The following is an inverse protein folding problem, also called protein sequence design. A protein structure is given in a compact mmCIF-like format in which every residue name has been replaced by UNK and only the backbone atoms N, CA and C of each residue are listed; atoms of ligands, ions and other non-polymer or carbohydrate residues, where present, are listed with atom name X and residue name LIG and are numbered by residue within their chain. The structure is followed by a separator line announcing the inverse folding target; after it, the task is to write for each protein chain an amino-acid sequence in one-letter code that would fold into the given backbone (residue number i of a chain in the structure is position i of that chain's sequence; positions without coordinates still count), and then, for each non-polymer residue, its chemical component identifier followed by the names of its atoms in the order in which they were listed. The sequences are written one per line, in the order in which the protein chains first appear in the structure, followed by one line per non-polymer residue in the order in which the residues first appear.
data_IF_280538866906
#
_entry.id   IF_280538866906
#
_cell.length_a   1.000
_cell.length_b   1.000
_cell.length_c   1.000
_cell.angle_alpha   90.00
_cell.angle_beta   90.00
_cell.angle_gamma   90.00
#
_symmetry.space_group_name_H-M   'P 1'
#
loop_
_entity.id
_entity.type
_entity.pdbx_description
1 polymer ?
#
# COMPACT_ATOMS: atom_id res chain seq x y z
N UNK A 1 -58.74 26.57 -74.83
CA UNK A 1 -57.85 27.83 -73.96
C UNK A 1 -59.20 28.06 -73.21
N UNK A 2 -58.88 28.28 -71.85
CA UNK A 2 -57.73 28.20 -71.01
C UNK A 2 -58.37 27.25 -69.49
N UNK A 3 -57.42 27.37 -68.56
CA UNK A 3 -56.67 26.92 -67.10
C UNK A 3 -58.52 26.78 -66.62
N UNK A 4 -58.37 26.05 -65.75
CA UNK A 4 -57.84 26.37 -64.05
C UNK A 4 -58.03 24.98 -63.22
N UNK A 5 -57.34 24.46 -61.99
CA UNK A 5 -57.59 23.73 -61.25
C UNK A 5 -56.97 22.77 -60.71
N UNK A 6 -55.51 22.71 -60.15
CA UNK A 6 -55.09 21.27 -59.06
C UNK A 6 -55.50 21.28 -57.35
N UNK A 7 -56.48 20.78 -57.17
CA UNK A 7 -56.11 20.22 -55.97
C UNK A 7 -55.52 19.03 -55.62
N UNK A 8 -54.58 19.11 -55.06
CA UNK A 8 -53.29 17.91 -54.56
C UNK A 8 -53.21 17.91 -52.99
N UNK A 9 -53.76 16.68 -52.86
CA UNK A 9 -54.02 16.43 -51.19
C UNK A 9 -52.21 15.92 -50.61
N UNK A 10 -52.46 16.54 -49.62
CA UNK A 10 -50.65 16.24 -48.63
C UNK A 10 -51.26 15.11 -48.66
N UNK A 11 -49.46 14.37 -48.48
CA UNK A 11 -49.41 13.50 -46.84
C UNK A 11 -47.91 13.95 -46.27
N UNK A 12 -48.51 14.63 -45.15
CA UNK A 12 -46.91 14.26 -44.45
C UNK A 12 -45.37 14.26 -44.18
N UNK A 13 -44.96 15.40 -44.05
CA UNK A 13 -43.84 15.93 -43.61
C UNK A 13 -42.69 14.54 -42.82
N UNK A 14 -41.96 14.13 -43.31
CA UNK A 14 -40.92 13.20 -42.73
C UNK A 14 -39.77 13.60 -43.50
N UNK A 15 -39.00 15.08 -43.04
CA UNK A 15 -37.74 15.59 -43.39
C UNK A 15 -36.65 14.45 -43.70
N UNK A 16 -35.96 14.93 -44.94
CA UNK A 16 -34.71 13.99 -45.51
C UNK A 16 -33.57 14.40 -44.49
N UNK A 17 -33.56 14.60 -43.16
CA UNK A 17 -32.36 14.82 -42.67
C UNK A 17 -31.81 13.56 -41.21
N UNK A 18 -32.29 12.72 -41.90
CA UNK A 18 -31.81 11.39 -40.78
C UNK A 18 -30.82 10.59 -41.54
N UNK A 19 -29.94 11.08 -42.60
CA UNK A 19 -28.89 10.20 -43.57
C UNK A 19 -27.30 10.73 -43.05
N UNK A 20 -27.21 11.55 -42.64
CA UNK A 20 -26.15 12.32 -42.36
C UNK A 20 -25.72 13.01 -41.08
N UNK A 21 -25.38 12.33 -39.89
CA UNK A 21 -25.06 12.47 -39.12
C UNK A 21 -23.50 11.60 -39.05
N UNK A 22 -22.78 12.57 -39.59
CA UNK A 22 -21.23 12.34 -39.47
C UNK A 22 -21.09 11.90 -37.74
N UNK A 23 -20.73 10.66 -37.51
CA UNK A 23 -19.69 10.17 -36.36
C UNK A 23 -18.05 11.17 -36.38
N UNK A 24 -18.47 12.24 -35.87
CA UNK A 24 -16.91 12.26 -35.66
C UNK A 24 -15.59 11.33 -35.51
N UNK A 25 -15.06 11.29 -36.25
CA UNK A 25 -13.90 10.19 -36.31
C UNK A 25 -12.85 11.19 -35.45
N UNK A 26 -12.53 10.73 -34.50
CA UNK A 26 -11.46 10.94 -33.90
C UNK A 26 -10.89 10.40 -34.57
N UNK A 27 -9.59 11.44 -34.72
CA UNK A 27 -8.24 11.35 -35.58
C UNK A 27 -7.56 9.90 -34.87
N UNK A 28 -7.90 8.86 -34.98
CA UNK A 28 -6.77 7.94 -34.63
C UNK A 28 -5.42 8.48 -34.71
N UNK A 29 -4.93 8.71 -33.61
CA UNK A 29 -3.22 8.98 -33.59
C UNK A 29 -2.55 7.25 -33.10
N UNK A 30 -3.46 6.53 -33.00
CA UNK A 30 -3.37 4.95 -32.80
C UNK A 30 -2.77 4.37 -33.76
N UNK A 31 -3.35 4.38 -34.75
CA UNK A 31 -3.06 3.70 -36.26
C UNK A 31 -3.84 2.28 -35.88
N UNK A 32 -5.06 1.84 -34.74
CA UNK A 32 -5.69 0.91 -35.13
C UNK A 32 -7.10 1.37 -35.39
N UNK A 33 -7.48 0.79 -36.33
CA UNK A 33 -8.76 0.92 -36.55
C UNK A 33 -10.10 0.70 -35.43
N UNK A 34 -10.72 1.35 -35.30
CA UNK A 34 -11.12 1.72 -33.59
C UNK A 34 -12.47 0.75 -33.94
N UNK A 35 -12.70 0.12 -35.35
CA UNK A 35 -13.99 -1.03 -34.96
C UNK A 35 -13.44 -2.41 -34.59
N UNK A 36 -12.02 -2.46 -34.36
CA UNK A 36 -11.97 -3.80 -32.96
C UNK A 36 -11.47 -3.65 -31.97
N UNK A 37 -11.90 -1.99 -31.46
CA UNK A 37 -12.33 -1.87 -29.88
C UNK A 37 -14.12 -2.25 -29.67
N UNK A 38 -14.86 -2.53 -30.92
CA UNK A 38 -16.40 -2.90 -30.71
C UNK A 38 -16.44 -4.38 -30.48
N UNK A 39 -15.48 -5.43 -30.71
CA UNK A 39 -15.49 -6.83 -30.46
C UNK A 39 -15.03 -7.21 -29.29
N UNK A 40 -16.38 -7.00 -28.17
CA UNK A 40 -16.72 -7.23 -27.17
C UNK A 40 -15.83 -8.75 -26.98
N UNK A 41 -16.45 -9.99 -27.63
CA UNK A 41 -15.86 -11.15 -27.52
C UNK A 41 -14.30 -11.40 -28.04
N UNK A 42 -14.13 -10.78 -27.99
CA UNK A 42 -12.45 -11.23 -28.89
C UNK A 42 -11.45 -11.34 -27.45
N UNK A 43 -11.14 -12.65 -28.23
CA UNK A 43 -10.17 -13.63 -27.28
C UNK A 43 -8.88 -13.28 -27.50
N UNK A 44 -8.78 -13.03 -28.39
CA UNK A 44 -6.66 -12.85 -28.73
C UNK A 44 -6.53 -11.51 -30.00
N UNK A 45 -6.04 -11.08 -29.61
CA UNK A 45 -5.56 -9.69 -30.79
C UNK A 45 -3.98 -9.58 -31.00
N UNK A 46 -3.63 -9.88 -31.95
CA UNK A 46 -2.58 -9.70 -32.87
C UNK A 46 -1.98 -8.86 -33.75
N UNK A 47 -1.18 -7.94 -32.89
CA UNK A 47 -1.07 -6.56 -33.90
C UNK A 47 0.60 -6.74 -34.20
N UNK A 48 1.14 -7.57 -34.90
CA UNK A 48 2.64 -7.73 -34.80
C UNK A 48 3.19 -6.60 -36.15
N UNK A 49 4.53 -6.49 -35.96
CA UNK A 49 4.94 -5.57 -37.14
C UNK A 49 4.49 -4.63 -37.41
N UNK A 50 3.52 -3.46 -36.52
CA UNK A 50 2.31 -2.56 -37.13
C UNK A 50 3.18 -1.47 -36.58
N UNK A 51 3.08 -0.35 -37.22
CA UNK A 51 3.31 1.18 -37.18
C UNK A 51 2.58 2.28 -35.96
N UNK A 52 1.80 1.26 -35.36
CA UNK A 52 1.01 1.99 -34.41
C UNK A 52 2.06 2.52 -33.58
N UNK A 53 1.33 3.83 -32.92
CA UNK A 53 2.39 4.60 -32.09
C UNK A 53 1.34 4.69 -30.37
N UNK A 54 0.05 4.21 -30.31
CA UNK A 54 -0.23 4.12 -29.13
C UNK A 54 -1.44 3.10 -28.93
N UNK A 55 -1.53 2.32 -27.54
CA UNK A 55 -2.86 1.70 -27.70
C UNK A 55 -3.46 2.38 -26.79
N UNK A 56 -4.72 2.91 -27.23
CA UNK A 56 -5.57 3.40 -27.16
C UNK A 56 -6.53 2.93 -25.77
N UNK A 57 -7.27 3.70 -25.01
CA UNK A 57 -7.99 3.23 -23.50
C UNK A 57 -9.07 2.36 -24.19
N UNK A 58 -9.52 3.13 -25.35
CA UNK A 58 -10.74 2.01 -25.85
C UNK A 58 -10.53 0.59 -26.32
N UNK A 59 -9.09 0.13 -25.88
CA UNK A 59 -8.85 -1.41 -25.41
C UNK A 59 -9.66 -2.10 -24.05
N UNK A 60 -10.03 -1.09 -23.15
CA UNK A 60 -10.58 -1.66 -22.14
C UNK A 60 -12.09 -2.17 -22.11
N UNK A 61 -12.49 -2.28 -23.72
CA UNK A 61 -13.52 -3.21 -24.31
C UNK A 61 -13.53 -4.19 -24.57
N UNK A 62 -12.33 -4.71 -24.77
CA UNK A 62 -11.91 -6.01 -25.20
C UNK A 62 -12.15 -6.42 -23.59
N UNK A 63 -13.41 -7.06 -22.96
CA UNK A 63 -13.31 -7.92 -21.84
C UNK A 63 -12.89 -9.15 -21.69
N UNK A 64 -12.99 -9.79 -22.71
CA UNK A 64 -12.71 -11.18 -23.13
C UNK A 64 -11.24 -11.57 -23.24
N UNK A 65 -10.80 -10.49 -23.71
CA UNK A 65 -9.01 -10.49 -24.04
C UNK A 65 -8.44 -11.43 -23.46
N UNK A 66 -7.52 -12.61 -23.94
CA UNK A 66 -6.76 -13.41 -22.95
C UNK A 66 -5.27 -13.13 -23.48
N UNK A 67 -5.31 -13.14 -25.14
CA UNK A 67 -3.76 -12.65 -25.66
C UNK A 67 -3.86 -11.48 -26.20
N UNK A 68 -2.78 -10.99 -26.09
CA UNK A 68 -2.81 -9.19 -26.37
C UNK A 68 -1.29 -9.49 -26.96
N UNK A 69 -0.87 -9.25 -28.25
CA UNK A 69 0.15 -9.61 -28.75
C UNK A 69 0.75 -8.17 -29.83
N UNK A 70 1.87 -7.71 -29.62
CA UNK A 70 2.08 -6.11 -30.32
C UNK A 70 3.76 -6.04 -30.47
N UNK A 71 4.19 -7.38 -30.77
CA UNK A 71 5.35 -7.73 -31.10
C UNK A 71 6.11 -7.05 -32.15
N UNK A 72 7.29 -6.54 -32.49
CA UNK A 72 8.18 -5.76 -33.18
C UNK A 72 7.60 -5.00 -33.49
N UNK A 73 6.15 -3.79 -32.81
CA UNK A 73 5.74 -2.86 -33.35
C UNK A 73 6.69 -1.65 -32.70
N UNK A 74 7.56 -1.21 -33.39
CA UNK A 74 9.06 -0.01 -32.91
C UNK A 74 8.67 0.97 -32.99
N UNK A 75 7.74 1.53 -33.48
CA UNK A 75 7.16 2.97 -32.89
C UNK A 75 5.34 2.89 -31.96
N UNK A 76 5.88 1.86 -31.34
CA UNK A 76 4.81 2.11 -30.39
C UNK A 76 5.35 2.39 -28.78
N UNK A 77 5.02 3.64 -28.65
CA UNK A 77 5.40 4.37 -27.28
C UNK A 77 4.73 4.31 -25.82
N UNK A 78 3.28 4.07 -26.11
CA UNK A 78 2.58 3.51 -25.10
C UNK A 78 1.64 2.74 -24.83
N UNK A 79 1.45 1.80 -24.36
CA UNK A 79 0.06 1.10 -23.98
C UNK A 79 -0.51 2.09 -22.68
N UNK A 80 -1.96 2.32 -23.01
CA UNK A 80 -3.25 2.13 -22.43
C UNK A 80 -3.19 1.20 -20.89
N UNK A 81 -2.96 1.90 -19.67
CA UNK A 81 -2.92 1.52 -18.31
C UNK A 81 -4.07 0.22 -18.47
N UNK A 82 -5.24 0.65 -18.92
CA UNK A 82 -6.14 -0.21 -18.84
C UNK A 82 -6.40 -1.43 -19.45
N UNK A 83 -4.88 -1.77 -20.28
CA UNK A 83 -4.48 -3.40 -20.62
C UNK A 83 -4.24 -3.90 -19.19
N UNK A 84 -4.22 -3.68 -17.98
CA UNK A 84 -3.95 -3.70 -17.05
C UNK A 84 -4.86 -4.85 -16.51
N UNK A 85 -6.02 -3.98 -16.38
CA UNK A 85 -7.56 -4.50 -16.03
C UNK A 85 -8.23 -5.87 -16.90
N UNK A 86 -7.47 -5.98 -18.07
CA UNK A 86 -7.96 -7.30 -18.55
C UNK A 86 -7.56 -8.45 -18.42
N UNK A 87 -8.28 -9.61 -18.54
CA UNK A 87 -7.62 -10.92 -18.41
C UNK A 87 -6.69 -11.69 -18.74
N UNK A 88 -5.88 -10.63 -19.65
CA UNK A 88 -4.98 -11.59 -20.31
C UNK A 88 -3.75 -12.58 -19.32
N UNK A 89 -3.94 -13.53 -20.18
CA UNK A 89 -2.55 -14.58 -19.69
C UNK A 89 -1.34 -14.04 -20.48
N UNK A 90 -1.49 -13.40 -21.53
CA UNK A 90 -0.23 -13.38 -21.97
C UNK A 90 0.06 -11.94 -22.78
N UNK A 91 0.64 -11.66 -22.78
CA UNK A 91 0.65 -9.92 -22.91
C UNK A 91 2.37 -9.71 -23.58
N UNK A 92 2.40 -9.87 -24.94
CA UNK A 92 3.80 -9.74 -25.95
C UNK A 92 4.40 -8.49 -26.39
N UNK A 93 5.43 -7.81 -26.10
CA UNK A 93 5.72 -6.57 -26.49
C UNK A 93 7.24 -6.89 -26.56
N UNK A 94 7.73 -7.74 -27.14
CA UNK A 94 9.15 -8.01 -27.38
C UNK A 94 9.42 -7.18 -28.65
N UNK A 95 10.64 -6.95 -28.38
CA UNK A 95 10.81 -5.76 -29.84
C UNK A 95 10.32 -4.14 -29.70
N UNK A 96 9.52 -3.68 -28.69
CA UNK A 96 9.06 -2.22 -28.97
C UNK A 96 10.00 -1.48 -28.00
N UNK A 97 10.93 -1.09 -28.95
CA UNK A 97 12.14 -0.55 -28.85
C UNK A 97 11.78 1.03 -28.25
N UNK A 98 10.64 1.52 -28.62
CA UNK A 98 10.03 2.97 -28.45
C UNK A 98 9.31 3.01 -26.91
N UNK A 99 9.09 2.11 -26.79
CA UNK A 99 8.27 2.04 -25.74
C UNK A 99 8.44 3.05 -24.02
N UNK A 100 7.80 3.49 -24.06
CA UNK A 100 8.16 4.26 -22.74
C UNK A 100 7.12 3.85 -21.64
N UNK A 101 5.74 3.30 -21.85
CA UNK A 101 4.80 3.06 -20.88
C UNK A 101 4.06 1.75 -21.31
N UNK A 102 4.21 0.42 -20.81
CA UNK A 102 5.66 0.24 -19.42
C UNK A 102 6.73 0.48 -19.51
N UNK A 103 7.78 1.12 -19.13
CA UNK A 103 9.06 1.25 -19.15
C UNK A 103 9.76 -0.04 -19.31
N UNK A 104 10.83 -0.06 -20.41
CA UNK A 104 11.17 -1.33 -20.42
C UNK A 104 12.10 -2.03 -19.43
N UNK A 105 12.50 -1.70 -18.65
CA UNK A 105 13.21 -2.17 -16.89
C UNK A 105 11.68 -2.85 -16.54
N UNK A 106 10.89 -2.60 -16.73
CA UNK A 106 9.25 -3.50 -16.22
C UNK A 106 8.68 -4.38 -16.96
N UNK A 107 8.98 -4.08 -18.41
CA UNK A 107 8.50 -5.15 -19.56
C UNK A 107 9.53 -6.67 -19.01
N UNK A 108 10.99 -5.90 -19.29
CA UNK A 108 11.82 -7.27 -18.72
C UNK A 108 11.53 -8.16 -17.83
N UNK A 109 11.03 -7.82 -16.55
CA UNK A 109 10.80 -8.37 -15.61
C UNK A 109 9.62 -9.50 -15.36
N UNK A 110 8.28 -9.46 -16.54
CA UNK A 110 8.05 -10.39 -17.10
C UNK A 110 6.14 -9.83 -16.85
N UNK A 111 5.20 -10.82 -17.26
CA UNK A 111 4.26 -10.29 -17.33
C UNK A 111 3.56 -9.91 -16.09
N UNK A 112 3.69 -10.50 -14.89
CA UNK A 112 3.09 -9.87 -13.79
C UNK A 112 3.39 -8.83 -13.06
N UNK A 113 4.81 -8.58 -13.54
CA UNK A 113 5.25 -6.78 -13.26
C UNK A 113 4.82 -6.14 -14.47
N UNK A 114 4.39 -6.08 -15.37
CA UNK A 114 3.98 -5.39 -15.99
C UNK A 114 2.45 -4.84 -16.08
N UNK A 115 1.75 -6.06 -15.94
CA UNK A 115 0.21 -5.95 -15.38
C UNK A 115 0.24 -5.23 -14.11
N UNK A 116 0.83 -5.00 -12.93
CA UNK A 116 0.98 -4.76 -11.98
C UNK A 116 1.33 -3.30 -11.89
N UNK A 117 2.31 -2.70 -13.11
CA UNK A 117 2.22 -1.71 -13.10
C UNK A 117 1.21 -0.77 -13.88
N UNK A 118 0.67 -1.37 -15.03
CA UNK A 118 -0.53 -0.93 -15.39
C UNK A 118 -1.36 -0.81 -14.85
N UNK A 119 -1.78 -1.59 -14.16
CA UNK A 119 -2.91 -1.24 -12.89
C UNK A 119 -2.99 -0.46 -11.98
N UNK A 120 -1.34 0.00 -11.57
CA UNK A 120 -1.18 1.28 -10.72
C UNK A 120 -0.99 2.16 -11.22
N UNK A 121 -0.82 2.62 -12.99
CA UNK A 121 -1.22 3.84 -13.49
C UNK A 121 -2.72 4.43 -13.15
N UNK A 122 -3.87 3.26 -13.36
CA UNK A 122 -5.15 3.98 -13.22
C UNK A 122 -5.38 3.86 -11.67
N UNK A 123 -5.47 2.72 -10.75
CA UNK A 123 -5.80 2.78 -9.53
C UNK A 123 -4.87 3.55 -8.58
N UNK A 124 -3.80 4.28 -8.99
CA UNK A 124 -3.13 4.74 -8.16
C UNK A 124 -2.04 4.37 -7.05
N UNK A 125 -1.52 4.83 -5.66
CA UNK A 125 -0.72 4.65 -5.05
C UNK A 125 -1.72 3.66 -4.19
N UNK A 126 -1.64 1.90 -4.18
CA UNK A 126 -2.00 1.18 -3.33
C UNK A 126 -1.58 1.58 -1.60
N UNK A 127 -2.35 2.12 -1.02
CA UNK A 127 -1.88 2.77 0.73
C UNK A 127 -0.78 1.23 0.71
N UNK A 128 0.34 1.52 1.42
CA UNK A 128 1.20 0.61 2.21
C UNK A 128 0.61 0.50 3.33
N UNK A 129 -0.01 0.13 3.95
CA UNK A 129 -0.17 -0.35 5.53
C UNK A 129 1.12 -0.79 6.43
N UNK A 130 1.90 -0.80 6.24
CA UNK A 130 3.15 -1.02 7.02
C UNK A 130 4.04 -0.65 7.81
N UNK A 131 3.94 -0.82 9.17
CA UNK A 131 4.89 0.35 9.91
C UNK A 131 6.02 -0.39 10.48
N UNK A 132 6.81 0.19 10.89
CA UNK A 132 7.91 -0.26 11.89
C UNK A 132 6.99 -0.65 13.48
N UNK A 133 7.61 -1.12 13.99
CA UNK A 133 7.01 -1.15 15.81
C UNK A 133 8.54 -1.15 16.49
N UNK A 134 8.45 -0.13 17.23
CA UNK A 134 9.98 -0.31 17.70
C UNK A 134 10.16 -0.15 19.39
N UNK A 135 10.41 -1.46 19.80
CA UNK A 135 10.55 -1.72 21.30
C UNK A 135 12.37 -1.24 21.30
N UNK A 136 11.87 -0.31 22.41
CA UNK A 136 13.15 0.34 23.02
C UNK A 136 13.23 0.24 24.76
N UNK A 137 14.42 0.71 25.46
CA UNK A 137 14.49 0.48 27.06
C UNK A 137 15.81 -0.40 27.33
N UNK A 138 16.31 -0.41 28.75
CA UNK A 138 17.10 -1.00 29.33
C UNK A 138 16.76 -2.52 29.43
N UNK A 139 17.92 -3.12 28.88
CA UNK A 139 18.28 -4.80 29.37
C UNK A 139 17.11 -5.39 30.50
N UNK A 140 16.33 -6.57 30.37
CA UNK A 140 15.76 -6.81 31.40
C UNK A 140 14.18 -5.83 31.65
N UNK A 141 13.89 -4.96 31.08
CA UNK A 141 12.86 -4.19 30.82
C UNK A 141 11.29 -5.17 30.72
N UNK A 142 11.96 -5.84 29.66
CA UNK A 142 10.52 -7.10 29.56
C UNK A 142 10.03 -6.58 27.89
N UNK A 143 11.08 -6.42 27.38
CA UNK A 143 10.60 -6.22 25.87
C UNK A 143 10.24 -7.14 24.99
N UNK A 144 11.36 -8.79 24.95
CA UNK A 144 10.83 -9.81 24.61
C UNK A 144 9.61 -10.46 25.13
N UNK A 145 9.59 -10.15 26.39
CA UNK A 145 8.46 -11.11 26.87
C UNK A 145 6.96 -9.86 26.95
N UNK A 146 6.76 -9.14 26.50
CA UNK A 146 5.92 -8.13 25.73
C UNK A 146 5.57 -8.09 24.40
N UNK A 147 6.61 -8.84 23.22
CA UNK A 147 6.58 -8.93 22.51
C UNK A 147 5.65 -10.65 22.37
N UNK A 148 6.05 -11.64 22.76
CA UNK A 148 5.48 -12.66 23.20
C UNK A 148 4.36 -12.60 23.54
N UNK A 149 4.06 -11.62 24.44
CA UNK A 149 2.32 -11.92 24.66
C UNK A 149 1.92 -11.19 23.62
N UNK A 150 2.19 -9.62 22.84
CA UNK A 150 0.71 -9.62 21.58
C UNK A 150 0.96 -10.70 20.74
N UNK A 151 1.85 -11.45 20.43
CA UNK A 151 2.23 -12.85 19.29
C UNK A 151 1.13 -13.64 19.67
N UNK A 152 1.50 -14.00 21.21
CA UNK A 152 0.21 -15.31 21.67
C UNK A 152 -1.14 -14.82 21.49
N UNK A 153 -1.56 -13.44 21.76
CA UNK A 153 -2.96 -12.92 21.72
C UNK A 153 -3.30 -12.88 19.89
N UNK A 154 -2.35 -13.12 18.94
CA UNK A 154 -2.93 -12.61 17.44
C UNK A 154 -2.15 -13.84 16.70
N UNK A 155 -1.84 -14.91 17.11
CA UNK A 155 -1.23 -15.80 16.40
C UNK A 155 -0.43 -17.24 17.02
N UNK A 156 -1.10 -18.54 16.39
CA UNK A 156 -0.84 -19.83 16.73
C UNK A 156 0.64 -20.32 16.23
N UNK A 157 0.81 -19.38 15.39
CA UNK A 157 2.34 -20.10 14.63
C UNK A 157 3.46 -19.03 15.49
N UNK A 158 4.69 -19.77 16.22
CA UNK A 158 5.78 -19.40 16.23
C UNK A 158 6.35 -18.45 15.34
N UNK A 159 7.06 -17.33 15.67
CA UNK A 159 7.92 -16.06 15.14
C UNK A 159 9.12 -16.88 14.50
N UNK A 160 9.37 -17.12 13.34
CA UNK A 160 10.76 -16.51 12.34
C UNK A 160 11.81 -15.74 13.23
N UNK A 161 12.68 -16.37 13.75
CA UNK A 161 13.83 -15.07 14.58
C UNK A 161 14.66 -15.59 13.42
N UNK A 162 15.34 -13.90 13.43
CA UNK A 162 16.70 -14.26 12.66
C UNK A 162 17.61 -13.03 13.37
N UNK A 163 19.24 -13.56 13.29
CA UNK A 163 20.18 -13.41 14.29
C UNK A 163 20.03 -11.96 14.88
N UNK A 164 20.29 -11.66 15.93
CA UNK A 164 20.51 -10.60 16.70
C UNK A 164 19.96 -9.44 16.87
N UNK A 165 18.92 -9.27 16.05
CA UNK A 165 17.37 -8.53 16.41
C UNK A 165 16.37 -9.24 15.71
N UNK A 166 15.42 -9.71 16.42
CA UNK A 166 14.23 -10.09 16.41
C UNK A 166 13.44 -9.09 15.87
N UNK A 167 13.56 -9.61 14.27
CA UNK A 167 12.33 -9.05 13.45
C UNK A 167 10.92 -9.72 13.68
N UNK A 168 9.76 -9.74 14.04
CA UNK A 168 8.67 -10.29 14.02
C UNK A 168 7.54 -9.56 13.17
N UNK A 169 7.01 -10.35 12.06
CA UNK A 169 5.67 -9.20 11.63
C UNK A 169 4.73 -9.76 12.12
N UNK A 170 3.93 -8.69 12.13
CA UNK A 170 2.34 -8.75 12.76
C UNK A 170 1.17 -8.02 12.01
N UNK A 171 0.45 -9.12 11.89
CA UNK A 171 -0.74 -8.80 10.80
C UNK A 171 -2.14 -8.58 11.40
N UNK A 172 -2.20 -7.35 11.48
CA UNK A 172 -3.70 -7.00 12.18
C UNK A 172 -5.26 -6.81 10.99
N UNK A 173 -5.86 -7.64 11.10
CA UNK A 173 -7.23 -7.67 10.32
C UNK A 173 -7.31 -6.50 10.11
N UNK A 174 -7.82 -5.96 9.01
CA UNK A 174 -9.02 -4.58 9.38
C UNK A 174 -10.04 -5.29 8.79
N UNK A 175 -10.95 -3.84 8.98
CA UNK A 175 -12.57 -4.13 8.44
C UNK A 175 -12.71 -4.59 7.47
N UNK A 176 -12.31 -4.91 6.25
CA UNK A 176 -12.32 -5.61 5.17
C UNK A 176 -11.78 -7.00 4.93
N UNK A 177 -12.59 -7.94 4.64
CA UNK A 177 -11.61 -9.27 4.01
C UNK A 177 -10.01 -9.31 2.99
N UNK A 178 -8.84 -9.23 3.28
CA UNK A 178 -7.56 -8.98 2.34
C UNK A 178 -6.92 -8.09 3.30
N UNK A 179 -7.36 -6.81 3.81
CA UNK A 179 -7.22 -5.70 4.24
C UNK A 179 -6.27 -6.13 5.83
N UNK A 180 -5.12 -5.38 5.94
CA UNK A 180 -4.57 -5.80 6.89
C UNK A 180 -3.75 -4.70 7.16
N UNK A 181 -2.87 -4.35 8.65
CA UNK A 181 -1.86 -3.71 8.99
C UNK A 181 -1.03 -4.12 9.61
N UNK A 182 0.31 -4.28 8.69
CA UNK A 182 1.12 -5.21 8.47
C UNK A 182 2.09 -3.86 9.88
N UNK A 183 2.78 -4.90 11.47
CA UNK A 183 3.65 -4.27 11.91
C UNK A 183 4.63 -4.83 12.14
N UNK A 184 5.77 -3.99 11.30
CA UNK A 184 7.76 -5.47 11.20
C UNK A 184 7.95 -4.94 12.80
N UNK A 185 7.30 -5.66 14.09
CA UNK A 185 8.03 -5.12 15.29
C UNK A 185 9.56 -5.79 15.55
N UNK A 186 10.09 -4.43 16.01
CA UNK A 186 11.47 -4.54 16.09
C UNK A 186 11.96 -4.86 17.71
N UNK A 187 11.74 -6.15 17.88
CA UNK A 187 12.69 -6.28 19.43
C UNK A 187 14.40 -6.36 19.52
N UNK A 188 14.96 -5.24 20.07
CA UNK A 188 16.56 -5.26 20.50
C UNK A 188 16.81 -5.95 21.43
N UNK A 189 17.74 -7.11 21.13
CA UNK A 189 18.15 -7.44 22.23
C UNK A 189 18.89 -6.83 23.16
N UNK A 190 18.88 -6.79 24.29
CA UNK A 190 19.65 -5.50 25.80
C UNK A 190 20.75 -5.83 25.70
N UNK A 191 21.59 -6.15 24.53
CA UNK A 191 23.48 -6.01 24.79
C UNK A 191 23.95 -4.57 25.02
N UNK A 192 24.74 -4.54 25.82
CA UNK A 192 25.57 -3.26 25.95
C UNK A 192 26.59 -2.88 24.64
N UNK A 193 26.37 -3.48 23.45
CA UNK A 193 26.90 -3.41 22.30
C UNK A 193 26.16 -2.32 21.38
N UNK A 194 25.04 -1.87 22.30
CA UNK A 194 23.90 -0.63 21.07
C UNK A 194 23.90 0.44 21.57
N UNK A 195 24.10 0.89 23.03
CA UNK A 195 24.41 2.47 23.38
C UNK A 195 25.02 3.17 22.27
N UNK A 196 26.18 2.91 21.18
CA UNK A 196 26.73 3.47 20.96
C UNK A 196 26.40 3.22 19.09
N UNK A 197 25.51 2.14 18.24
CA UNK A 197 24.71 2.19 17.13
C UNK A 197 23.59 2.45 16.98
N UNK A 198 22.75 2.67 17.62
CA UNK A 198 21.30 2.61 17.78
C UNK A 198 20.45 3.66 16.74
N UNK A 199 21.57 4.67 16.64
CA UNK A 199 21.37 6.08 15.63
C UNK A 199 21.05 5.66 14.39
N UNK A 200 21.38 4.25 14.27
CA UNK A 200 21.06 3.88 12.46
C UNK A 200 20.04 3.39 12.58
N UNK A 201 19.55 2.92 13.49
CA UNK A 201 18.25 1.67 13.57
C UNK A 201 17.00 2.70 13.85
N UNK A 202 16.78 3.56 14.73
CA UNK A 202 15.88 4.49 14.58
C UNK A 202 15.20 4.94 13.36
N UNK A 203 14.17 4.50 12.90
CA UNK A 203 13.55 4.93 11.92
C UNK A 203 12.36 5.69 11.97
N UNK A 204 12.72 7.23 11.11
CA UNK A 204 11.68 8.22 10.82
C UNK A 204 10.02 8.22 10.94
N UNK A 205 9.57 6.89 10.47
CA UNK A 205 8.80 6.36 10.59
C UNK A 205 8.29 5.03 10.76
N UNK A 206 7.69 5.40 11.98
CA UNK A 206 7.71 3.36 12.76
C UNK A 206 6.52 4.86 14.13
N UNK A 207 6.28 3.21 15.25
CA UNK A 207 5.61 3.66 16.28
C UNK A 207 6.55 3.46 17.38
N UNK A 208 6.78 3.92 18.33
CA UNK A 208 7.82 3.41 19.27
C UNK A 208 6.77 2.63 20.67
N UNK A 209 7.68 1.74 21.53
CA UNK A 209 6.89 1.18 22.63
C UNK A 209 8.77 1.69 23.34
N UNK A 210 8.32 2.60 24.35
CA UNK A 210 9.20 2.58 25.93
C UNK A 210 9.38 1.57 26.34
N UNK A 211 9.88 0.35 26.89
CA UNK A 211 9.73 -0.26 27.83
C UNK A 211 10.22 -0.45 28.88
N UNK A 212 10.07 -0.10 30.10
CA UNK A 212 10.61 -0.28 31.30
C UNK A 212 10.13 -0.95 32.81
N UNK A 213 10.82 -1.74 33.50
CA UNK A 213 10.87 -2.07 34.86
C UNK A 213 10.53 -1.52 36.01
N UNK A 214 8.73 -1.29 35.94
CA UNK A 214 8.16 -0.80 37.15
C UNK A 214 8.83 -0.76 38.49
N UNK A 215 9.30 -2.22 38.62
CA UNK A 215 10.38 -2.75 40.22
C UNK A 215 11.12 -1.96 40.50
N UNK A 216 11.84 -1.43 39.16
CA UNK A 216 13.14 -0.89 39.68
C UNK A 216 13.23 0.84 39.54
N UNK A 217 12.02 1.43 39.67
CA UNK A 217 12.18 2.69 39.76
C UNK A 217 12.20 3.57 38.35
N UNK A 218 11.40 4.69 38.48
CA UNK A 218 11.40 5.21 36.61
C UNK A 218 13.17 5.80 37.11
N UNK A 219 13.56 6.35 37.64
CA UNK A 219 14.93 6.99 38.38
C UNK A 219 15.80 6.16 37.71
N UNK A 220 15.79 4.79 37.81
CA UNK A 220 16.92 3.37 37.12
C UNK A 220 16.93 3.31 35.57
N UNK A 221 15.17 4.01 34.86
CA UNK A 221 15.02 3.61 34.41
C UNK A 221 15.40 3.77 32.25
N UNK A 222 16.04 4.65 32.59
CA UNK A 222 16.99 5.73 32.15
C UNK A 222 15.80 5.89 30.68
N UNK A 223 14.57 6.66 31.14
CA UNK A 223 13.85 7.20 30.06
C UNK A 223 13.66 8.19 29.67
N UNK A 224 14.26 9.48 30.17
CA UNK A 224 14.95 10.91 29.63
C UNK A 224 16.14 10.63 28.67
N UNK A 225 16.98 9.83 28.76
CA UNK A 225 17.81 8.77 27.91
C UNK A 225 17.04 8.63 26.06
N UNK A 226 16.11 7.59 26.72
CA UNK A 226 15.31 7.17 25.43
C UNK A 226 14.31 8.11 25.02
N UNK A 227 13.97 8.99 25.42
CA UNK A 227 12.69 9.66 24.96
C UNK A 227 13.34 10.73 24.29
N UNK A 228 15.01 11.52 24.62
CA UNK A 228 15.72 12.28 23.89
C UNK A 228 16.36 11.57 22.70
N UNK A 229 16.28 10.76 23.00
CA UNK A 229 17.33 9.90 21.24
C UNK A 229 15.69 9.83 20.50
N UNK A 230 14.83 9.28 20.96
CA UNK A 230 13.53 9.09 19.84
C UNK A 230 12.98 10.72 19.06
N UNK A 231 13.22 11.84 20.12
CA UNK A 231 12.90 12.87 19.73
C UNK A 231 13.75 13.29 19.25
N UNK A 232 14.90 13.46 18.80
CA UNK A 232 15.82 13.64 17.75
C UNK A 232 16.16 13.25 16.62
N UNK A 233 15.56 11.42 16.47
CA UNK A 233 15.72 11.09 15.53
C UNK A 233 14.88 10.93 14.40
N UNK A 234 13.24 11.00 15.46
CA UNK A 234 12.44 10.37 14.58
C UNK A 234 11.02 11.49 15.60
N UNK A 235 11.15 12.91 15.59
CA UNK A 235 10.67 13.73 15.99
C UNK A 235 9.31 13.95 15.63
N UNK A 236 8.28 13.09 15.06
CA UNK A 236 6.63 13.03 14.95
C UNK A 236 6.60 11.83 15.01
N UNK A 237 7.19 11.18 15.47
CA UNK A 237 7.10 9.46 15.81
C UNK A 237 5.97 9.37 17.27
N UNK A 238 5.05 8.48 17.41
CA UNK A 238 4.00 8.54 18.39
C UNK A 238 4.50 7.47 19.50
N UNK A 239 4.91 7.72 20.66
CA UNK A 239 5.66 6.93 21.68
C UNK A 239 4.63 6.88 22.85
N UNK A 240 4.56 5.59 22.86
CA UNK A 240 4.11 4.80 23.93
C UNK A 240 4.90 3.98 25.05
N UNK A 241 4.86 4.96 26.75
CA UNK A 241 5.49 4.61 27.27
C UNK A 241 4.60 3.78 28.64
N UNK A 242 5.71 2.74 28.38
CA UNK A 242 4.85 0.75 29.11
C UNK A 242 5.89 0.46 30.27
N UNK A 243 5.44 0.22 31.19
CA UNK A 243 5.67 -0.29 32.47
C UNK A 243 5.00 -1.41 32.60
N UNK A 244 6.18 -2.52 32.43
CA UNK A 244 6.32 -3.78 33.13
C UNK A 244 6.12 -4.31 34.11
N UNK A 245 5.86 -5.53 34.51
CA UNK A 245 5.75 -6.09 35.79
C UNK A 245 4.99 -5.44 36.94
N UNK A 246 3.76 -4.88 36.37
CA UNK A 246 2.55 -3.92 37.22
C UNK A 246 2.09 -5.04 38.52
N UNK A 247 1.96 -6.42 37.82
CA UNK A 247 1.56 -7.32 38.83
C UNK A 247 2.40 -7.03 40.48
N UNK A 248 3.23 -6.83 40.39
CA UNK A 248 4.40 -6.82 41.44
C UNK A 248 4.52 -5.71 41.81
N UNK A 249 3.97 -4.62 41.85
CA UNK A 249 4.00 -3.40 42.29
C UNK A 249 2.89 -2.61 42.92
N UNK A 250 2.30 -2.22 43.78
CA UNK A 250 1.26 -1.37 44.57
C UNK A 250 1.35 0.02 44.05
N UNK A 251 2.29 0.38 43.73
CA UNK A 251 1.89 2.59 43.38
C UNK A 251 3.47 2.55 42.46
N UNK A 252 3.24 3.17 41.32
CA UNK A 252 3.49 3.60 39.91
C UNK A 252 4.37 5.32 40.60
N UNK A 253 5.73 5.59 40.78
CA UNK A 253 6.00 6.85 40.93
C UNK A 253 7.20 7.50 39.52
N UNK A 254 5.86 8.08 38.60
CA UNK A 254 6.30 8.53 37.89
C UNK A 254 5.05 9.44 37.43
N UNK A 255 6.18 10.93 37.15
CA UNK A 255 5.22 11.99 37.12
C UNK A 255 4.64 12.56 35.14
N UNK A 256 3.55 11.72 35.17
CA UNK A 256 3.07 11.51 33.47
C UNK A 256 3.11 12.90 32.91
N UNK A 257 3.12 14.25 33.79
CA UNK A 257 2.65 14.97 33.12
C UNK A 257 3.78 16.08 32.70
N UNK A 258 5.17 16.10 33.41
CA UNK A 258 6.31 16.63 33.35
C UNK A 258 6.97 15.55 31.69
N UNK A 259 6.12 14.00 31.96
CA UNK A 259 7.44 13.77 30.61
C UNK A 259 6.23 13.90 29.46
N UNK A 260 5.02 14.10 29.31
CA UNK A 260 4.32 14.95 28.36
C UNK A 260 4.66 16.25 28.06
N UNK A 261 4.89 16.82 29.16
CA UNK A 261 5.28 18.87 28.75
C UNK A 261 6.56 18.42 28.03
N UNK A 262 7.70 17.79 28.24
CA UNK A 262 8.79 17.75 27.77
C UNK A 262 8.94 16.92 26.88
N UNK A 263 8.36 16.11 26.32
CA UNK A 263 7.86 15.05 25.33
C UNK A 263 6.76 15.07 24.68
N UNK A 264 5.97 15.94 24.01
CA UNK A 264 4.60 15.77 22.97
C UNK A 264 4.46 14.66 22.32
N UNK A 265 5.09 13.82 22.31
CA UNK A 265 5.51 12.98 21.29
C UNK A 265 4.70 11.55 22.21
N UNK A 266 4.57 11.94 23.09
CA UNK A 266 3.98 10.47 24.56
C UNK A 266 2.95 10.57 23.92
N UNK A 267 1.83 9.69 23.26
CA UNK A 267 1.01 9.10 23.48
C UNK A 267 0.00 8.66 24.51
N UNK A 268 0.42 8.01 25.32
CA UNK A 268 0.14 7.45 26.49
C UNK A 268 1.29 6.70 27.07
N UNK A 269 0.44 6.71 28.77
CA UNK A 269 1.30 5.30 29.53
C UNK A 269 0.48 4.20 29.65
N UNK A 270 0.92 3.16 29.63
CA UNK A 270 0.38 1.90 29.88
C UNK A 270 1.47 1.17 31.02
N UNK A 271 0.22 0.62 31.93
CA UNK A 271 1.35 -0.51 32.78
C UNK A 271 0.16 -2.03 32.47
N UNK A 272 1.38 -2.73 32.19
CA UNK A 272 1.42 -4.16 31.66
C UNK A 272 1.87 -5.03 32.65
N UNK A 273 1.21 -6.61 32.65
CA UNK A 273 1.26 -7.78 32.90
C UNK A 273 2.08 -8.80 32.15
N UNK A 274 3.13 -8.98 31.62
CA UNK A 274 3.17 -9.95 31.20
C UNK A 274 2.81 -11.15 31.16
N UNK A 275 2.66 -11.65 32.71
CA UNK A 275 2.53 -12.76 33.31
C UNK A 275 0.70 -13.41 33.56
N UNK A 276 0.11 -12.07 33.83
CA UNK A 276 -1.28 -12.59 34.49
C UNK A 276 -1.92 -11.60 32.97
N UNK A 277 -1.14 -11.08 31.92
CA UNK A 277 -1.84 -10.80 30.37
C UNK A 277 -2.19 -8.97 30.44
N UNK A 278 -2.33 -7.99 32.21
CA UNK A 278 -3.15 -7.38 32.50
C UNK A 278 -3.04 -5.86 31.80
N UNK A 279 -3.79 -5.45 30.95
CA UNK A 279 -3.80 -4.38 30.22
C UNK A 279 -2.87 -4.39 29.03
N UNK A 280 -2.56 -5.63 28.51
CA UNK A 280 -1.85 -5.80 27.17
C UNK A 280 -2.82 -5.62 25.93
N UNK A 281 -4.50 -5.73 25.82
CA UNK A 281 -5.42 -5.45 25.06
C UNK A 281 -5.42 -3.94 24.90
N UNK A 282 -5.28 -3.28 26.02
CA UNK A 282 -5.47 -2.37 26.25
C UNK A 282 -4.59 -1.25 25.10
N UNK A 283 -3.27 -1.45 25.24
CA UNK A 283 -1.99 -1.25 24.62
C UNK A 283 -2.03 -1.79 23.46
N UNK A 284 -2.70 -2.91 22.92
CA UNK A 284 -2.44 -3.31 21.42
C UNK A 284 -3.34 -2.44 20.88
N UNK A 285 -4.66 -2.39 21.10
CA UNK A 285 -5.69 -1.41 20.39
C UNK A 285 -5.93 0.25 20.39
N UNK A 286 -4.88 0.80 21.51
CA UNK A 286 -3.75 1.99 21.38
C UNK A 286 -2.97 2.16 20.00
N UNK A 287 -2.34 1.41 19.87
CA UNK A 287 -1.05 1.01 19.19
C UNK A 287 -1.83 1.08 17.85
N UNK A 288 -2.72 0.21 16.93
CA UNK A 288 -3.45 0.34 15.92
C UNK A 288 -3.84 1.31 15.53
N UNK A 289 -4.85 2.14 16.68
CA UNK A 289 -5.76 3.36 16.37
C UNK A 289 -4.79 4.49 16.34
N UNK A 290 -3.40 4.84 16.09
CA UNK A 290 -2.21 5.74 15.70
C UNK A 290 -1.93 5.94 14.92
#
# INVERSE_FOLDING_TARGET
MPNSGRSSVEPTHTNESDMFKQDSFSTDLSGIPSAIFYLENLIELTIEYQGIKVVPDAIKNLKHLVIFNVNYCIELETLSAYVGFLPLRELNLNGCVSLKTPPIEITRRGHTQTMAFLKRLISGSTPCKRTKLMLVGLGGAGKTSLVRAFLKSHSDKPPEITDGIDIVKWKVPLNQPDDFLEFSVWDFAGQSVYYHTHQFFLAKKAVYVLVWNIRLGAEHAGLDFWLSSICCHAPNAPIFVVGTHSDLVSRIDLCQDDLKRRYPQITGFFNVSTHTHDNIRELIEAIIKT
#
